data_IF_348301515699
#
_entry.id   IF_348301515699
#
_cell.length_a   1.000
_cell.length_b   1.000
_cell.length_c   1.000
_cell.angle_alpha   90.00
_cell.angle_beta   90.00
_cell.angle_gamma   90.00
#
_symmetry.space_group_name_H-M   'P 1'
#
loop_
_entity.id
_entity.type
_entity.pdbx_description
1 polymer ?
#
# COMPACT_ATOMS: atom_id res chain seq x y z
N UNK A 1 -16.63 5.76 -16.42
CA UNK A 1 -15.27 5.28 -16.29
C UNK A 1 -14.71 6.61 -16.03
N UNK A 2 -13.80 6.80 -15.02
CA UNK A 2 -12.89 7.68 -14.77
C UNK A 2 -11.75 7.74 -16.36
N UNK A 3 -11.46 8.58 -17.18
CA UNK A 3 -10.28 8.80 -18.07
C UNK A 3 -9.24 8.22 -17.30
N UNK A 4 -8.72 7.31 -17.88
CA UNK A 4 -7.34 7.58 -17.74
C UNK A 4 -6.56 8.74 -18.60
N UNK A 5 -5.30 8.88 -17.44
CA UNK A 5 -5.06 10.19 -17.40
C UNK A 5 -3.49 9.63 -17.75
N UNK A 6 -3.10 9.68 -19.08
CA UNK A 6 -1.46 9.28 -19.50
C UNK A 6 -0.52 10.31 -18.88
N UNK A 7 -0.61 11.53 -17.62
CA UNK A 7 0.10 12.20 -17.31
C UNK A 7 0.94 11.65 -16.65
N UNK A 8 1.14 10.07 -15.72
CA UNK A 8 2.27 9.40 -15.23
C UNK A 8 2.72 9.04 -15.96
N UNK A 9 2.03 7.85 -16.91
CA UNK A 9 2.87 6.44 -17.65
C UNK A 9 3.81 7.45 -18.51
N UNK A 10 3.79 8.12 -18.90
CA UNK A 10 5.46 9.52 -19.38
C UNK A 10 5.98 10.26 -18.69
N UNK A 11 5.90 9.78 -17.52
CA UNK A 11 6.76 10.51 -16.28
C UNK A 11 7.70 9.07 -15.51
N UNK A 12 8.77 9.82 -15.90
CA UNK A 12 10.07 8.85 -14.95
C UNK A 12 9.66 8.92 -13.27
N UNK A 13 10.17 8.10 -12.54
CA UNK A 13 10.51 7.91 -10.77
C UNK A 13 10.77 9.02 -10.48
N UNK A 14 11.74 9.67 -11.03
CA UNK A 14 12.39 11.13 -10.27
C UNK A 14 11.11 12.44 -10.63
N UNK A 15 10.54 12.36 -11.59
CA UNK A 15 9.68 13.09 -12.05
C UNK A 15 8.11 12.91 -11.29
N UNK A 16 7.90 11.80 -10.64
CA UNK A 16 6.52 11.20 -10.06
C UNK A 16 7.06 11.54 -8.76
N UNK A 17 8.07 11.57 -8.39
CA UNK A 17 8.57 11.62 -6.82
C UNK A 17 8.54 12.97 -6.63
N UNK A 18 8.75 14.33 -7.60
CA UNK A 18 9.21 15.45 -7.32
C UNK A 18 7.02 16.19 -7.18
N UNK A 19 6.15 15.57 -8.11
CA UNK A 19 4.99 15.97 -8.00
C UNK A 19 3.96 15.14 -6.74
N UNK A 20 4.78 13.96 -6.78
CA UNK A 20 4.09 13.23 -5.02
C UNK A 20 5.26 12.84 -4.23
N UNK A 21 5.79 13.65 -3.54
CA UNK A 21 7.01 13.68 -2.42
C UNK A 21 6.17 12.73 -1.37
N UNK A 22 5.43 12.75 -0.72
CA UNK A 22 4.95 11.80 0.59
C UNK A 22 3.60 10.99 -0.27
N UNK A 23 3.33 10.07 0.77
CA UNK A 23 1.71 9.54 0.43
C UNK A 23 1.11 9.97 1.50
N UNK A 24 -0.43 9.87 1.27
CA UNK A 24 -1.09 9.89 2.14
C UNK A 24 -2.18 9.28 2.44
N UNK A 25 -2.30 8.82 3.74
CA UNK A 25 -2.48 7.39 4.43
C UNK A 25 -3.72 7.78 5.31
N UNK A 26 -4.96 7.40 5.26
CA UNK A 26 -5.40 7.52 6.78
C UNK A 26 -5.76 6.82 7.64
N UNK A 27 -4.36 7.49 8.64
CA UNK A 27 -4.12 6.87 9.78
C UNK A 27 -3.90 7.90 10.23
N UNK A 28 -2.88 8.22 11.66
CA UNK A 28 -2.95 9.15 12.67
C UNK A 28 -3.76 10.09 13.00
N UNK A 29 -3.29 11.25 12.47
CA UNK A 29 -4.45 12.56 12.41
C UNK A 29 -4.88 12.21 11.58
N UNK A 30 -4.96 11.12 10.52
CA UNK A 30 -6.21 11.27 9.21
C UNK A 30 -6.91 10.45 9.19
N UNK A 31 -7.49 8.98 10.53
CA UNK A 31 -7.77 8.11 10.87
C UNK A 31 -9.02 8.33 10.74
N UNK A 32 -9.74 9.71 10.81
CA UNK A 32 -11.17 9.35 10.29
C UNK A 32 -11.58 9.91 8.62
N UNK A 33 -10.54 9.73 8.00
CA UNK A 33 -10.40 9.23 6.17
C UNK A 33 -10.43 7.99 6.64
N UNK A 34 -10.33 7.50 7.41
CA UNK A 34 -10.73 5.78 6.44
C UNK A 34 -11.88 5.51 5.87
N UNK A 35 -12.06 4.43 4.74
CA UNK A 35 -13.26 4.66 3.75
C UNK A 35 -13.31 2.92 4.46
N UNK A 36 -12.88 1.82 4.60
CA UNK A 36 -13.55 0.77 4.72
C UNK A 36 -13.56 0.71 6.15
N UNK A 37 -14.51 0.88 6.80
CA UNK A 37 -15.53 0.24 8.39
C UNK A 37 -14.70 -0.91 9.11
N UNK A 38 -14.35 -1.54 8.37
CA UNK A 38 -13.67 -3.05 9.04
C UNK A 38 -12.17 -2.31 9.59
N UNK A 39 -11.63 -1.28 9.02
CA UNK A 39 -10.14 -0.63 9.93
C UNK A 39 -10.33 0.44 10.99
N UNK A 40 -11.70 0.59 11.59
CA UNK A 40 -12.20 1.80 12.05
C UNK A 40 -11.31 0.96 13.89
N UNK A 41 -10.86 1.84 14.27
CA UNK A 41 -10.41 1.30 15.92
C UNK A 41 -11.45 0.67 16.60
N UNK A 42 -13.30 1.10 16.26
CA UNK A 42 -14.40 0.46 17.06
C UNK A 42 -14.54 -0.82 16.54
N UNK A 43 -14.21 -1.54 15.37
CA UNK A 43 -14.30 -2.46 14.91
C UNK A 43 -13.31 -3.25 15.43
N UNK A 44 -12.58 -2.98 15.73
CA UNK A 44 -11.03 -4.01 16.54
C UNK A 44 -10.72 -5.20 15.68
N UNK A 45 -10.89 -5.34 14.36
CA UNK A 45 -10.23 -6.08 13.68
C UNK A 45 -8.79 -6.57 13.32
N UNK A 46 -8.52 -5.12 12.95
CA UNK A 46 -6.98 -4.90 12.89
C UNK A 46 -6.43 -3.80 13.57
N UNK A 47 -4.90 -4.14 13.78
CA UNK A 47 -4.28 -3.60 14.19
C UNK A 47 -3.30 -2.64 13.25
N UNK A 48 -2.98 -1.38 13.27
CA UNK A 48 -2.57 -0.67 12.08
C UNK A 48 -0.77 -0.31 12.79
N UNK A 49 0.09 -0.55 11.76
CA UNK A 49 1.79 -0.12 12.30
C UNK A 49 2.20 0.32 11.19
N UNK A 50 3.26 1.07 11.19
CA UNK A 50 4.30 1.08 10.10
C UNK A 50 5.55 -0.17 10.01
N UNK A 51 5.59 -0.10 8.52
CA UNK A 51 6.53 -1.19 8.30
C UNK A 51 7.84 -1.11 7.20
N UNK A 52 9.17 -1.26 7.31
CA UNK A 52 9.84 -1.14 6.35
C UNK A 52 9.51 -1.28 5.10
N UNK A 53 9.36 -1.04 3.61
CA UNK A 53 8.27 -1.09 2.70
C UNK A 53 9.14 -2.51 1.54
N UNK A 54 10.49 -2.40 1.71
CA UNK A 54 11.42 -3.06 1.27
C UNK A 54 11.16 -4.60 1.48
N UNK A 55 11.40 -4.80 3.25
CA UNK A 55 11.07 -6.03 3.62
C UNK A 55 9.83 -6.40 3.67
N UNK A 56 8.59 -5.62 3.80
CA UNK A 56 7.19 -5.83 3.26
C UNK A 56 7.58 -6.57 1.80
N UNK A 57 7.88 -6.02 0.85
CA UNK A 57 7.74 -6.58 -0.43
C UNK A 57 8.58 -7.78 -0.52
N UNK A 58 9.71 -7.94 0.06
CA UNK A 58 10.74 -9.35 0.31
C UNK A 58 9.51 -10.80 0.95
N UNK A 59 8.95 -10.01 1.84
CA UNK A 59 8.28 -11.14 2.83
C UNK A 59 6.73 -11.46 1.90
N UNK A 60 5.98 -10.79 1.11
CA UNK A 60 5.13 -11.06 0.62
C UNK A 60 4.41 -11.52 -0.75
N UNK A 61 3.22 -12.16 -1.20
CA UNK A 61 3.25 -12.58 -2.61
C UNK A 61 2.01 -11.50 -2.86
N UNK A 62 2.74 -11.03 -3.92
CA UNK A 62 2.05 -9.90 -5.19
C UNK A 62 0.95 -10.74 -5.69
N UNK A 63 1.36 -12.06 -6.08
CA UNK A 63 -0.29 -12.90 -6.73
C UNK A 63 0.07 -12.14 -8.46
N UNK A 64 -1.16 -11.97 -9.12
CA UNK A 64 -0.91 -11.36 -9.87
C UNK A 64 -0.96 -9.54 -10.39
N UNK A 65 0.15 -9.35 -9.63
CA UNK A 65 0.66 -7.89 -9.30
C UNK A 65 2.03 -7.64 -9.62
N UNK A 66 2.20 -7.91 -11.20
CA UNK A 66 3.74 -7.34 -11.40
C UNK A 66 4.38 -6.51 -11.16
N UNK A 67 5.54 -6.85 -10.41
CA UNK A 67 6.69 -6.06 -9.38
C UNK A 67 7.72 -6.23 -10.43
N UNK A 68 7.62 -6.20 -11.33
CA UNK A 68 9.13 -5.84 -12.48
C UNK A 68 9.52 -4.47 -12.57
N UNK A 69 8.13 -3.56 -12.76
CA UNK A 69 8.42 -2.12 -13.58
C UNK A 69 6.82 -1.65 -12.70
N UNK A 70 7.00 -0.14 -12.35
CA UNK A 70 5.72 0.61 -12.02
C UNK A 70 4.71 0.78 -13.08
N UNK A 71 5.02 0.80 -13.86
CA UNK A 71 4.06 0.84 -15.02
C UNK A 71 4.30 -0.55 -16.06
N UNK A 72 3.55 -0.78 -16.15
CA UNK A 72 3.31 -1.97 -17.31
C UNK A 72 2.94 -1.93 -18.68
N UNK A 73 2.31 -2.99 -19.72
CA UNK A 73 1.43 -3.04 -20.85
C UNK A 73 0.32 -3.40 -20.72
N UNK A 74 0.03 -3.51 -19.36
CA UNK A 74 -1.65 -3.76 -18.90
C UNK A 74 -2.03 -2.57 -18.04
N UNK A 75 -3.23 -1.99 -19.09
CA UNK A 75 -4.14 -0.68 -18.68
C UNK A 75 -4.69 -0.64 -17.27
N UNK A 76 -4.98 -2.07 -16.93
CA UNK A 76 -5.62 -2.59 -15.36
C UNK A 76 -4.42 -1.69 -14.48
N UNK A 77 -3.61 -2.30 -14.34
CA UNK A 77 -2.31 -1.71 -13.43
C UNK A 77 -1.96 -0.61 -13.75
N UNK A 78 -1.60 0.37 -14.79
CA UNK A 78 -1.77 1.47 -14.87
C UNK A 78 -2.52 2.39 -14.51
N UNK A 79 -3.89 2.05 -14.90
CA UNK A 79 -5.11 2.73 -13.75
C UNK A 79 -4.94 2.95 -12.46
N UNK A 80 -4.73 1.56 -11.96
CA UNK A 80 -5.13 1.98 -10.41
C UNK A 80 -3.91 2.65 -10.24
N UNK A 81 -2.04 2.44 -10.53
CA UNK A 81 -1.22 3.29 -10.35
C UNK A 81 -1.62 4.75 -10.38
N UNK A 82 -2.10 5.02 -11.51
CA UNK A 82 -2.91 6.86 -11.73
C UNK A 82 -3.79 7.42 -10.81
N UNK A 83 -4.46 6.08 -10.32
CA UNK A 83 -5.14 6.60 -9.94
C UNK A 83 -4.89 7.08 -7.91
N UNK A 84 -4.26 6.30 -7.39
CA UNK A 84 -2.94 6.23 -6.77
C UNK A 84 -2.51 7.55 -6.40
N UNK A 85 -1.40 7.35 -7.32
CA UNK A 85 -0.99 8.94 -7.78
C UNK A 85 -1.74 10.53 -7.96
N UNK A 86 -3.09 10.12 -8.13
CA UNK A 86 -4.12 11.45 -8.42
C UNK A 86 -4.41 11.57 -6.85
N UNK A 87 -4.68 10.62 -5.94
CA UNK A 87 -5.25 10.95 -4.64
C UNK A 87 -4.06 11.46 -4.10
N UNK A 88 -2.77 10.94 -4.06
CA UNK A 88 -1.89 11.64 -3.13
C UNK A 88 -1.52 12.90 -3.50
N UNK A 89 -1.47 13.05 -4.87
CA UNK A 89 -1.10 14.63 -5.28
C UNK A 89 -2.19 15.73 -5.30
N UNK A 90 -3.29 14.93 -5.02
CA UNK A 90 -4.46 15.92 -4.32
C UNK A 90 -4.57 15.73 -3.00
N UNK A 91 -3.67 15.33 -2.31
CA UNK A 91 -3.84 15.02 -0.82
C UNK A 91 -4.88 14.60 -0.06
N UNK A 92 -5.06 13.63 -0.64
CA UNK A 92 -6.51 12.74 -0.52
C UNK A 92 -6.15 11.56 -0.11
N UNK A 93 -6.39 11.23 1.46
CA UNK A 93 -6.05 9.95 2.21
C UNK A 93 -6.70 8.55 1.16
N UNK A 94 -5.59 7.74 1.62
CA UNK A 94 -6.01 6.49 1.16
C UNK A 94 -5.80 5.24 2.01
N UNK A 95 -6.91 4.27 2.48
CA UNK A 95 -6.08 3.07 3.20
C UNK A 95 -4.90 2.64 3.41
N UNK A 96 -4.68 2.36 4.51
CA UNK A 96 -3.77 1.33 4.76
C UNK A 96 -3.81 -0.06 3.97
N UNK A 97 -2.45 -0.58 3.09
CA UNK A 97 -2.67 -2.06 2.68
C UNK A 97 -3.36 -3.20 3.65
N UNK A 98 -4.11 -3.63 3.52
CA UNK A 98 -4.90 -4.94 4.20
C UNK A 98 -3.69 -6.14 4.10
N UNK A 99 -2.94 -6.98 5.20
CA UNK A 99 -2.21 -7.88 4.91
C UNK A 99 -2.53 -8.55 6.45
N UNK A 100 -2.60 -9.94 5.54
CA UNK A 100 -2.32 -11.47 6.31
C UNK A 100 -1.78 -12.58 6.58
N UNK A 101 -0.80 -13.33 7.14
CA UNK A 101 -0.40 -14.33 6.94
C UNK A 101 -0.96 -15.82 6.71
N UNK A 102 -0.15 -16.23 5.79
CA UNK A 102 -0.62 -17.59 5.19
C UNK A 102 0.61 -18.77 5.66
N UNK A 103 0.05 -19.35 6.31
CA UNK A 103 0.94 -20.51 7.17
C UNK A 103 1.37 -21.81 6.26
N UNK A 104 0.47 -21.36 4.72
CA UNK A 104 0.89 -22.52 4.03
C UNK A 104 2.05 -22.41 2.91
N UNK A 105 1.93 -20.90 3.14
CA UNK A 105 3.34 -20.29 2.23
C UNK A 105 4.16 -20.00 2.72
N UNK A 106 4.11 -19.61 4.26
CA UNK A 106 4.99 -18.91 5.03
C UNK A 106 4.99 -17.16 4.52
N UNK A 107 4.20 -16.39 3.96
CA UNK A 107 4.46 -15.51 3.06
C UNK A 107 3.48 -14.49 4.00
N UNK A 108 3.38 -13.05 3.88
CA UNK A 108 2.56 -12.24 3.47
C UNK A 108 1.48 -12.26 2.40
N UNK A 109 0.19 -12.38 2.52
CA UNK A 109 -0.36 -12.14 1.22
C UNK A 109 -1.71 -10.29 1.84
N UNK A 110 -1.55 -10.32 0.51
CA UNK A 110 -2.68 -8.73 0.81
C UNK A 110 -4.26 -9.26 0.31
N UNK A 111 -5.28 -9.19 1.54
CA UNK A 111 -6.79 -9.00 1.05
C UNK A 111 -6.87 -7.49 0.28
N UNK A 112 -6.21 -6.49 0.75
CA UNK A 112 -5.85 -5.36 -0.22
C UNK A 112 -4.71 -4.67 -0.64
N UNK A 113 -4.49 -3.59 -1.64
CA UNK A 113 -3.68 -2.95 -1.54
C UNK A 113 -1.99 -2.93 -1.82
N UNK A 114 -2.16 -4.21 -2.85
CA UNK A 114 -0.87 -4.42 -3.58
C UNK A 114 -0.39 -3.39 -4.17
N UNK A 115 -1.60 -2.63 -4.79
CA UNK A 115 -0.96 -1.55 -5.94
C UNK A 115 -0.25 -0.29 -5.57
N UNK A 116 -1.02 -0.50 -4.02
CA UNK A 116 0.01 1.27 -3.12
C UNK A 116 1.67 0.38 -2.61
N UNK A 117 1.17 -0.52 -2.08
CA UNK A 117 2.70 -0.91 -2.03
C UNK A 117 3.58 -1.09 -2.98
N UNK A 118 3.40 -1.74 -4.01
CA UNK A 118 4.36 -1.23 -5.27
C UNK A 118 4.44 -0.30 -5.80
N UNK A 119 3.50 0.83 -5.72
CA UNK A 119 3.85 2.06 -5.88
C UNK A 119 5.20 2.97 -4.67
N UNK A 120 4.47 2.50 -3.42
CA UNK A 120 5.47 3.03 -2.75
C UNK A 120 7.04 1.98 -3.03
N UNK A 121 6.91 1.38 -3.26
CA UNK A 121 8.12 0.46 -2.96
C UNK A 121 9.04 1.30 -4.50
N UNK A 122 8.38 1.42 -5.49
CA UNK A 122 9.17 1.90 -6.89
C UNK A 122 9.67 3.61 -6.71
N UNK A 123 8.60 4.23 -5.31
CA UNK A 123 9.30 5.32 -5.18
C UNK A 123 10.24 5.35 -3.94
N UNK A 124 10.81 4.61 -3.70
CA UNK A 124 11.49 4.47 -2.61
C UNK A 124 11.16 4.72 -1.36
N UNK A 125 9.44 5.18 -0.40
CA UNK A 125 9.07 5.13 -0.13
C UNK A 125 9.91 4.27 1.52
N UNK A 126 10.38 4.59 2.90
CA UNK A 126 11.17 3.81 3.15
C UNK A 126 9.88 2.99 4.57
N UNK A 127 9.21 4.16 4.79
CA UNK A 127 7.97 3.11 5.32
C UNK A 127 6.65 3.23 5.14
N UNK A 128 5.66 2.53 5.05
CA UNK A 128 3.97 2.77 4.69
C UNK A 128 3.41 2.19 6.21
N UNK A 129 2.10 2.56 6.29
CA UNK A 129 1.43 1.79 7.36
C UNK A 129 0.86 0.70 6.73
N UNK A 130 0.52 -0.10 7.19
CA UNK A 130 -0.15 -1.94 7.23
C UNK A 130 -1.24 -1.82 8.01
N UNK A 131 -2.74 -3.06 7.80
CA UNK A 131 -3.20 -3.10 8.59
C UNK A 131 -3.64 -4.40 8.29
N UNK A 132 -3.42 -5.10 9.75
CA UNK A 132 -3.10 -6.64 9.75
C UNK A 132 -4.10 -6.77 10.76
N UNK A 133 -4.52 -8.32 10.80
CA UNK A 133 -5.89 -8.89 11.49
C UNK A 133 -4.80 -9.47 12.69
N UNK A 134 -5.70 -8.75 14.19
CA UNK A 134 -5.35 -9.09 15.29
C UNK A 134 -4.21 -10.52 15.53
N UNK A 135 -5.07 -11.52 14.84
CA UNK A 135 -4.57 -13.28 15.29
C UNK A 135 -3.44 -13.09 14.20
N UNK A 136 -2.98 -12.24 13.25
CA UNK A 136 -1.66 -12.51 12.46
C UNK A 136 -0.62 -11.77 13.06
N UNK A 137 -1.18 -11.08 13.93
CA UNK A 137 -0.29 -10.04 14.36
C UNK A 137 1.48 -10.66 14.75
N UNK A 138 1.72 -11.57 15.65
CA UNK A 138 2.79 -12.56 15.90
C UNK A 138 3.35 -13.03 14.79
N UNK A 139 2.25 -13.71 14.13
CA UNK A 139 3.53 -14.30 12.94
C UNK A 139 3.78 -13.30 11.83
N UNK A 140 2.96 -11.78 11.78
CA UNK A 140 3.67 -11.22 10.74
C UNK A 140 5.34 -10.63 11.52
N UNK A 141 5.26 -10.38 13.14
CA UNK A 141 6.40 -9.91 14.00
C UNK A 141 7.57 -10.78 13.82
N UNK A 142 7.26 -12.07 13.35
CA UNK A 142 8.91 -13.04 12.36
C UNK A 142 9.56 -12.13 11.03
N UNK A 143 8.62 -11.95 10.85
CA UNK A 143 8.83 -11.44 9.26
C UNK A 143 8.99 -9.76 9.04
N UNK A 144 8.67 -8.91 10.02
CA UNK A 144 8.74 -7.86 9.90
C UNK A 144 8.99 -6.57 11.12
N UNK A 145 9.28 -5.59 11.36
CA UNK A 145 9.58 -5.37 12.44
C UNK A 145 8.43 -3.74 12.59
N UNK A 146 7.47 -4.22 13.28
CA UNK A 146 6.12 -3.60 13.56
C UNK A 146 6.49 -2.38 14.26
N UNK A 147 6.26 -1.28 13.96
CA UNK A 147 6.43 0.03 15.02
C UNK A 147 4.66 0.73 14.99
N UNK A 148 4.14 0.71 16.27
CA UNK A 148 3.33 1.06 16.61
C UNK A 148 2.65 3.09 16.00
N UNK A 149 1.90 2.86 15.76
CA UNK A 149 1.09 4.45 15.13
C UNK A 149 1.46 5.69 16.04
#
# INVERSE_FOLDING_TARGET
>A
MPKFTAEFTQKTIKEIKLIVPIPYWAVKENIFQILSKDLLPEEGRFNIFFVETSKLVENSDFREVNMSSLFTLEEKNNGRISQILNHWKNHTCLDPPKIYFDSFTNKINFEDGRHRTKLAFFLDFKKIPIAIYKEDVKDIQKLLTLNII
#
